data_IF_519691838095
#
_entry.id   IF_519691838095
#
_cell.length_a   1.000
_cell.length_b   1.000
_cell.length_c   1.000
_cell.angle_alpha   90.00
_cell.angle_beta   90.00
_cell.angle_gamma   90.00
#
_symmetry.space_group_name_H-M   'P 1'
#
loop_
_entity.id
_entity.type
_entity.pdbx_description
1 polymer ?
#
# COMPACT_ATOMS: atom_id res chain seq x y z
N UNK A 1 36.15 -26.69 31.67
CA UNK A 1 37.26 -25.82 31.14
C UNK A 1 36.42 -25.07 29.97
N UNK A 2 36.36 -23.91 29.69
CA UNK A 2 35.28 -23.14 28.59
C UNK A 2 36.02 -23.55 27.14
N UNK A 3 34.52 -24.19 26.40
CA UNK A 3 34.88 -24.54 24.99
C UNK A 3 36.02 -23.84 24.49
N UNK A 4 35.90 -22.09 24.27
CA UNK A 4 37.12 -21.64 24.04
C UNK A 4 38.35 -21.69 24.14
N UNK A 5 38.63 -21.90 25.52
CA UNK A 5 40.10 -22.26 25.45
C UNK A 5 40.36 -23.54 25.70
N UNK A 6 39.56 -24.96 25.38
CA UNK A 6 39.92 -26.25 25.29
C UNK A 6 40.52 -26.30 23.57
N UNK A 7 39.35 -25.47 22.81
CA UNK A 7 39.77 -25.61 21.52
C UNK A 7 40.45 -24.32 20.76
N UNK A 8 40.83 -23.57 21.58
CA UNK A 8 41.87 -22.51 20.86
C UNK A 8 40.78 -21.66 19.69
N UNK A 9 39.52 -21.71 20.14
CA UNK A 9 38.56 -20.48 19.35
C UNK A 9 38.62 -19.17 19.54
N UNK A 10 38.57 -18.41 17.72
CA UNK A 10 38.48 -17.27 17.43
C UNK A 10 37.67 -16.35 18.68
N UNK A 11 38.29 -15.55 19.23
CA UNK A 11 36.92 -14.57 19.93
C UNK A 11 35.94 -14.05 19.17
N UNK A 12 34.82 -13.55 19.88
CA UNK A 12 34.01 -13.15 19.06
C UNK A 12 33.59 -12.28 18.48
N UNK A 13 33.17 -11.59 17.11
CA UNK A 13 32.84 -10.84 16.54
C UNK A 13 32.40 -9.46 17.74
N UNK A 14 32.83 -7.88 17.00
CA UNK A 14 32.97 -7.07 18.20
C UNK A 14 31.30 -6.17 18.31
N UNK A 15 31.42 -6.07 19.84
CA UNK A 15 29.99 -5.65 20.24
C UNK A 15 29.28 -4.84 18.81
N UNK A 16 28.25 -4.25 18.91
CA UNK A 16 27.27 -3.39 17.85
C UNK A 16 26.69 -2.64 18.38
N UNK A 17 25.40 -1.74 18.47
CA UNK A 17 25.03 -0.64 18.97
C UNK A 17 23.61 -1.31 19.72
N UNK A 18 23.27 -2.44 18.51
CA UNK A 18 21.95 -3.54 19.24
C UNK A 18 22.33 -4.26 19.96
N UNK A 19 23.82 -4.45 20.57
CA UNK A 19 24.43 -5.61 21.41
C UNK A 19 23.91 -5.50 22.93
N UNK A 20 22.78 -6.32 23.72
CA UNK A 20 22.77 -6.11 25.25
C UNK A 20 24.05 -6.33 25.95
N UNK A 21 24.90 -7.39 25.53
CA UNK A 21 25.89 -7.41 26.29
C UNK A 21 27.07 -7.06 25.07
N UNK A 22 28.07 -6.46 26.34
CA UNK A 22 29.71 -5.42 25.64
C UNK A 22 30.97 -6.46 26.02
N UNK A 23 30.59 -7.76 26.91
CA UNK A 23 31.59 -8.33 27.40
C UNK A 23 32.37 -9.00 26.27
N UNK A 24 33.90 -9.52 26.53
CA UNK A 24 33.68 -11.00 25.62
C UNK A 24 33.21 -12.04 25.79
N UNK A 25 31.95 -12.22 26.22
CA UNK A 25 31.40 -13.66 26.58
C UNK A 25 29.80 -13.63 25.50
N UNK A 26 30.14 -12.42 24.78
CA UNK A 26 28.99 -12.24 24.00
C UNK A 26 28.87 -13.27 22.66
N UNK A 27 27.61 -13.69 22.11
CA UNK A 27 27.65 -14.15 20.70
C UNK A 27 28.63 -15.26 21.02
N UNK A 28 28.80 -16.25 21.71
CA UNK A 28 29.98 -17.10 22.57
C UNK A 28 28.51 -18.66 21.79
N UNK A 29 29.41 -19.82 21.40
CA UNK A 29 28.42 -20.99 21.49
C UNK A 29 28.36 -21.24 22.97
N UNK A 30 27.19 -22.14 23.10
CA UNK A 30 27.16 -22.52 24.32
C UNK A 30 27.85 -23.87 24.37
N UNK A 31 28.27 -24.16 25.44
CA UNK A 31 29.04 -25.74 25.60
C UNK A 31 28.28 -26.85 25.07
N UNK A 32 28.94 -27.62 24.11
CA UNK A 32 28.72 -28.57 23.21
C UNK A 32 29.51 -29.73 24.14
N UNK A 33 28.92 -30.64 24.21
CA UNK A 33 29.34 -32.00 25.19
C UNK A 33 29.63 -32.96 23.72
N UNK A 34 28.94 -32.53 22.43
CA UNK A 34 30.07 -33.75 21.46
C UNK A 34 29.82 -33.17 20.04
N UNK A 35 29.59 -33.79 19.18
CA UNK A 35 29.45 -33.21 17.53
C UNK A 35 28.05 -32.94 17.39
N UNK A 36 26.83 -34.30 17.80
CA UNK A 36 25.50 -33.97 17.51
C UNK A 36 25.33 -33.08 17.74
N UNK A 37 25.11 -32.18 19.02
CA UNK A 37 24.63 -30.90 19.93
C UNK A 37 25.32 -29.55 18.79
N UNK A 38 26.58 -29.87 18.59
CA UNK A 38 26.96 -28.54 17.55
C UNK A 38 26.21 -29.20 15.84
N UNK A 39 26.15 -29.99 15.72
CA UNK A 39 25.21 -30.22 14.31
C UNK A 39 24.01 -29.89 14.68
N UNK A 40 22.98 -30.37 15.50
CA UNK A 40 21.85 -30.03 15.86
C UNK A 40 21.48 -28.62 15.92
N UNK A 41 22.66 -27.61 16.59
CA UNK A 41 22.50 -26.41 16.97
C UNK A 41 22.45 -25.52 15.57
N UNK A 42 23.40 -25.81 14.58
CA UNK A 42 24.12 -25.31 13.47
C UNK A 42 22.78 -25.60 12.47
N UNK A 43 21.81 -26.95 12.30
CA UNK A 43 20.84 -27.29 11.73
C UNK A 43 19.77 -25.97 12.00
N UNK A 44 19.36 -26.39 13.52
CA UNK A 44 18.31 -25.40 13.78
C UNK A 44 18.33 -23.72 13.84
N UNK A 45 19.26 -23.27 13.41
CA UNK A 45 19.87 -21.98 13.03
C UNK A 45 19.29 -21.69 11.53
N UNK A 46 19.17 -22.56 10.65
CA UNK A 46 19.32 -22.93 9.16
C UNK A 46 17.88 -23.29 8.73
N UNK A 47 17.39 -24.35 9.21
CA UNK A 47 16.23 -25.17 8.95
C UNK A 47 15.29 -24.52 10.10
N UNK A 48 14.09 -24.44 9.78
CA UNK A 48 12.87 -24.34 10.77
C UNK A 48 12.02 -25.11 10.51
N UNK A 49 12.04 -26.42 12.09
CA UNK A 49 11.28 -27.41 11.84
C UNK A 49 10.18 -27.06 12.58
N UNK A 50 8.88 -26.38 12.12
CA UNK A 50 7.74 -25.72 12.08
C UNK A 50 7.27 -27.08 12.67
N UNK A 51 6.10 -27.38 14.08
CA UNK A 51 5.29 -28.04 14.34
C UNK A 51 4.55 -28.33 13.23
N UNK A 52 3.43 -29.79 13.65
CA UNK A 52 2.42 -30.29 12.82
C UNK A 52 1.43 -28.97 12.37
N UNK A 53 0.99 -28.47 13.33
CA UNK A 53 -0.42 -27.01 13.63
C UNK A 53 0.44 -26.03 12.72
N UNK A 54 1.29 -25.91 13.12
CA UNK A 54 1.97 -24.92 11.73
C UNK A 54 1.94 -25.25 9.97
N UNK A 55 1.98 -25.90 9.71
CA UNK A 55 2.13 -26.87 8.61
C UNK A 55 0.55 -26.44 8.08
N UNK A 56 -0.31 -26.99 8.94
CA UNK A 56 -2.10 -26.84 8.71
C UNK A 56 -1.93 -25.58 8.45
N UNK A 57 -1.72 -24.60 9.25
CA UNK A 57 -1.70 -23.44 9.21
C UNK A 57 -1.11 -22.84 7.70
N UNK A 58 -0.21 -23.14 7.03
CA UNK A 58 -0.02 -23.04 6.03
C UNK A 58 -0.53 -23.03 4.88
N UNK A 59 -1.58 -24.58 5.00
CA UNK A 59 -2.38 -25.06 3.74
C UNK A 59 -3.19 -24.34 4.17
N UNK A 60 -3.83 -23.94 5.16
CA UNK A 60 -5.56 -22.98 4.94
C UNK A 60 -5.17 -21.78 4.71
N UNK A 61 -4.05 -20.94 5.04
CA UNK A 61 -3.61 -20.06 4.60
C UNK A 61 -3.45 -19.72 3.00
N UNK A 62 -2.80 -20.54 2.37
CA UNK A 62 -2.76 -21.01 1.13
C UNK A 62 -3.64 -20.81 0.72
N UNK A 63 -4.78 -21.74 0.91
CA UNK A 63 -6.30 -22.00 0.16
C UNK A 63 -7.02 -20.45 0.33
N UNK A 64 -7.05 -19.84 1.64
CA UNK A 64 -7.44 -18.49 2.08
C UNK A 64 -7.04 -17.32 1.08
N UNK A 65 -5.73 -17.56 0.82
CA UNK A 65 -4.81 -16.27 -0.04
C UNK A 65 -5.53 -16.37 -1.25
N UNK A 66 -5.49 -17.80 -1.54
CA UNK A 66 -5.92 -18.22 -3.03
C UNK A 66 -7.09 -17.81 -3.32
N UNK A 67 -8.06 -17.85 -2.78
CA UNK A 67 -9.97 -17.39 -3.16
C UNK A 67 -9.57 -15.66 -2.46
N UNK A 68 -9.49 -15.35 -1.64
CA UNK A 68 -8.61 -13.51 -1.83
C UNK A 68 -8.57 -12.86 -2.83
N UNK A 69 -7.17 -13.93 -3.10
CA UNK A 69 -6.90 -13.18 -4.81
C UNK A 69 -7.50 -13.35 -6.51
N UNK A 70 -8.50 -14.57 -6.02
CA UNK A 70 -9.16 -14.97 -7.24
C UNK A 70 -10.48 -13.84 -7.25
N UNK A 71 -10.88 -13.34 -6.18
CA UNK A 71 -12.23 -12.28 -5.80
C UNK A 71 -10.99 -10.91 -6.30
N UNK A 72 -10.07 -10.30 -5.94
CA UNK A 72 -9.03 -9.48 -6.38
C UNK A 72 -9.73 -9.65 -8.04
N UNK A 73 -8.42 -10.74 -8.25
CA UNK A 73 -8.73 -10.73 -10.28
C UNK A 73 -9.95 -10.03 -11.08
N UNK A 74 -10.66 -10.91 -10.18
CA UNK A 74 -12.17 -10.53 -10.52
C UNK A 74 -12.65 -9.36 -10.71
N UNK A 75 -11.87 -8.45 -9.61
CA UNK A 75 -12.86 -6.62 -9.44
C UNK A 75 -12.31 -5.99 -10.07
N UNK A 76 -10.46 -6.82 -10.70
CA UNK A 76 -9.56 -5.92 -11.72
C UNK A 76 -10.10 -6.29 -13.10
N UNK A 77 -10.08 -7.65 -13.24
CA UNK A 77 -11.10 -7.64 -14.46
C UNK A 77 -12.41 -7.15 -15.06
N UNK A 78 -13.34 -7.02 -13.77
CA UNK A 78 -14.31 -6.37 -14.03
C UNK A 78 -14.50 -4.64 -14.68
N UNK A 79 -13.48 -4.29 -13.72
CA UNK A 79 -12.89 -3.24 -13.58
C UNK A 79 -12.36 -2.25 -15.25
N UNK A 80 -11.68 -3.55 -15.22
CA UNK A 80 -10.98 -3.73 -16.59
C UNK A 80 -12.06 -3.71 -18.04
N UNK A 81 -12.95 -4.23 -18.26
CA UNK A 81 -14.02 -4.56 -18.94
C UNK A 81 -15.00 -3.26 -19.11
N UNK A 82 -14.74 -2.60 -18.02
CA UNK A 82 -15.77 -1.21 -17.63
C UNK A 82 -14.73 -0.07 -18.48
N UNK A 83 -13.78 -0.15 -18.47
CA UNK A 83 -13.05 1.00 -19.01
C UNK A 83 -12.61 2.31 -17.88
N UNK A 84 -12.59 1.46 -16.59
CA UNK A 84 -12.57 2.47 -15.60
C UNK A 84 -10.99 2.22 -14.65
N UNK A 85 -10.50 0.88 -15.65
CA UNK A 85 -8.95 0.64 -14.37
C UNK A 85 -8.03 1.91 -15.24
N UNK A 86 -7.31 2.43 -14.29
CA UNK A 86 -6.45 3.94 -14.59
C UNK A 86 -5.50 4.21 -13.31
N UNK A 87 -4.21 3.87 -13.28
CA UNK A 87 -3.86 4.38 -12.01
C UNK A 87 -3.29 5.78 -11.63
N UNK A 88 -2.53 6.39 -13.17
CA UNK A 88 -2.17 7.56 -13.07
C UNK A 88 -3.04 8.31 -14.06
N UNK A 89 -3.29 9.47 -14.40
CA UNK A 89 -4.17 10.32 -15.36
C UNK A 89 -3.08 11.98 -15.15
N UNK A 90 -2.67 12.17 -16.46
CA UNK A 90 -2.88 13.72 -16.55
C UNK A 90 -4.26 14.30 -16.85
N UNK A 91 -3.91 15.59 -15.24
CA UNK A 91 -4.86 16.26 -14.81
C UNK A 91 -5.77 16.85 -16.14
N UNK A 92 -6.86 17.44 -15.88
CA UNK A 92 -7.83 18.50 -17.12
C UNK A 92 -7.24 19.86 -16.92
N UNK A 93 -7.62 20.09 -17.87
CA UNK A 93 -7.27 22.09 -17.95
C UNK A 93 -6.44 22.82 -17.37
N UNK A 94 -6.48 23.46 -16.51
CA UNK A 94 -5.04 24.17 -16.22
C UNK A 94 -4.18 23.17 -14.94
N UNK A 95 -4.66 22.14 -15.03
CA UNK A 95 -3.35 20.88 -14.01
C UNK A 95 -3.43 19.92 -15.22
N UNK A 96 -3.30 20.50 -16.53
CA UNK A 96 -2.53 19.28 -17.62
C UNK A 96 -1.03 18.99 -17.52
N UNK A 97 -0.31 19.39 -16.96
CA UNK A 97 1.41 19.32 -16.30
C UNK A 97 1.33 17.95 -15.14
N UNK A 98 -0.31 17.35 -14.64
CA UNK A 98 0.28 17.33 -12.93
C UNK A 98 -0.16 16.03 -13.36
N UNK A 99 0.60 14.93 -12.68
CA UNK A 99 -0.12 13.75 -12.72
C UNK A 99 -0.83 13.45 -11.34
N UNK A 100 -2.14 12.92 -11.64
CA UNK A 100 -3.09 12.82 -10.81
C UNK A 100 -3.35 11.11 -10.95
N UNK A 101 -2.68 10.21 -9.30
CA UNK A 101 -2.90 9.18 -9.09
C UNK A 101 -4.82 8.40 -8.62
N UNK A 102 -5.07 7.65 -9.65
CA UNK A 102 -5.99 7.64 -9.01
C UNK A 102 -6.48 6.43 -7.39
N UNK A 103 -6.35 6.83 -6.30
CA UNK A 103 -6.30 6.64 -5.69
C UNK A 103 -7.14 5.41 -4.65
N UNK A 104 -8.25 4.87 -5.21
CA UNK A 104 -9.25 3.39 -4.90
C UNK A 104 -8.26 2.58 -5.82
N UNK A 105 -8.21 2.77 -6.98
CA UNK A 105 -7.49 1.89 -8.17
C UNK A 105 -5.97 1.20 -8.08
N UNK A 106 -4.48 2.24 -7.85
CA UNK A 106 -3.79 2.30 -7.20
C UNK A 106 -3.43 1.36 -5.70
N UNK A 107 -4.57 1.53 -4.75
CA UNK A 107 -4.32 0.76 -4.02
C UNK A 107 -4.93 -0.67 -3.93
N UNK A 108 -6.00 -0.43 -4.84
CA UNK A 108 -6.78 -2.35 -5.23
C UNK A 108 -5.52 -2.99 -5.84
N UNK A 109 -4.84 -2.61 -6.91
CA UNK A 109 -3.75 -3.22 -7.75
C UNK A 109 -2.61 -3.35 -6.74
N UNK A 110 -2.23 -2.73 -6.00
CA UNK A 110 -1.16 -2.73 -4.90
C UNK A 110 -1.46 -3.73 -4.03
N UNK A 111 -2.72 -3.84 -3.50
CA UNK A 111 -3.13 -4.62 -2.52
C UNK A 111 -3.15 -6.12 -3.34
N UNK A 112 -3.62 -6.38 -4.44
CA UNK A 112 -3.49 -7.93 -5.18
C UNK A 112 -2.12 -7.94 -5.32
N UNK A 113 -0.95 -7.41 -5.82
CA UNK A 113 0.76 -7.63 -6.26
C UNK A 113 1.09 -7.99 -4.28
N UNK A 114 0.31 -7.30 -3.71
CA UNK A 114 0.95 -7.72 -1.88
C UNK A 114 0.38 -9.36 -1.31
N UNK A 115 -0.88 -9.05 -2.22
CA UNK A 115 -1.43 -10.67 -1.60
C UNK A 115 -0.73 -12.05 -2.79
N UNK A 116 -0.11 -11.85 -3.75
CA UNK A 116 0.47 -12.20 -4.85
C UNK A 116 1.66 -12.94 -4.27
N UNK A 117 2.46 -11.43 -3.02
CA UNK A 117 3.84 -12.21 -2.82
C UNK A 117 3.78 -12.49 -1.31
N UNK A 118 2.88 -12.53 -0.65
CA UNK A 118 2.28 -13.67 0.70
C UNK A 118 1.97 -15.21 0.23
N UNK A 119 1.30 -14.82 -0.86
CA UNK A 119 1.01 -16.17 -1.30
C UNK A 119 2.28 -17.00 -2.18
N UNK A 120 3.11 -16.03 -2.83
CA UNK A 120 4.36 -16.70 -3.20
C UNK A 120 5.15 -17.45 -1.72
N UNK A 121 5.24 -16.06 -1.02
CA UNK A 121 6.17 -16.33 0.64
C UNK A 121 6.02 -17.57 0.88
N UNK A 122 4.23 -17.76 1.38
CA UNK A 122 3.80 -18.98 1.81
C UNK A 122 3.92 -19.84 1.43
N UNK A 123 3.83 -20.53 0.00
CA UNK A 123 4.10 -21.39 -0.80
C UNK A 123 5.59 -21.94 -0.67
N UNK A 124 6.42 -20.92 -0.98
CA UNK A 124 8.16 -21.04 -0.81
C UNK A 124 8.36 -21.62 0.56
N UNK A 125 8.36 -21.19 1.94
CA UNK A 125 8.05 -22.18 3.19
C UNK A 125 7.41 -23.05 3.39
N UNK A 126 6.32 -23.41 2.82
CA UNK A 126 5.85 -24.54 2.90
C UNK A 126 6.54 -25.60 2.13
N UNK A 127 6.74 -25.60 0.54
CA UNK A 127 7.41 -26.26 -0.36
C UNK A 127 9.52 -26.24 0.79
N UNK A 128 9.99 -25.80 1.27
CA UNK A 128 10.73 -25.89 1.45
C UNK A 128 10.81 -26.77 2.91
N UNK A 129 9.92 -26.49 3.84
CA UNK A 129 9.56 -27.46 4.72
C UNK A 129 9.40 -28.55 4.50
N UNK A 130 8.22 -28.81 3.47
CA UNK A 130 8.03 -30.28 3.09
C UNK A 130 9.26 -31.04 2.81
N UNK A 131 10.57 -30.31 1.85
CA UNK A 131 11.71 -30.71 1.70
C UNK A 131 12.69 -30.68 1.74
N UNK A 132 12.73 -30.40 3.44
CA UNK A 132 13.73 -30.09 4.36
C UNK A 132 15.14 -29.55 3.73
N UNK A 133 13.96 -28.81 3.47
CA UNK A 133 15.20 -27.60 2.62
C UNK A 133 15.26 -26.07 3.34
N UNK A 134 16.10 -25.02 3.95
CA UNK A 134 16.70 -23.64 4.17
C UNK A 134 15.70 -23.08 3.18
N UNK A 135 15.01 -21.98 3.39
CA UNK A 135 14.27 -21.28 2.50
C UNK A 135 15.19 -19.88 1.86
N UNK A 136 15.11 -20.21 1.03
CA UNK A 136 15.86 -19.15 -0.04
C UNK A 136 15.58 -17.59 -0.10
N UNK A 137 16.18 -16.67 0.06
CA UNK A 137 16.31 -15.13 0.20
C UNK A 137 15.06 -14.57 1.13
N UNK A 138 15.19 -15.35 2.58
CA UNK A 138 14.39 -15.26 3.83
C UNK A 138 14.57 -13.45 4.28
N UNK A 139 15.24 -12.75 3.98
CA UNK A 139 15.82 -11.06 4.33
C UNK A 139 15.20 -10.63 2.87
N UNK A 140 15.05 -10.99 1.94
CA UNK A 140 14.25 -10.19 0.93
C UNK A 140 12.46 -10.38 1.07
N UNK A 141 12.09 -11.33 1.83
CA UNK A 141 10.74 -11.94 1.80
C UNK A 141 10.05 -11.28 3.12
N UNK A 142 10.99 -10.81 4.50
CA UNK A 142 10.62 -10.38 5.27
C UNK A 142 10.37 -8.62 4.97
N UNK A 143 11.41 -7.99 4.44
CA UNK A 143 11.35 -6.92 4.20
C UNK A 143 10.32 -6.22 3.05
N UNK A 144 10.58 -7.28 1.76
CA UNK A 144 10.19 -6.96 0.02
C UNK A 144 8.15 -6.86 0.28
N UNK A 145 7.87 -7.83 1.51
CA UNK A 145 6.33 -8.56 1.70
C UNK A 145 5.41 -6.88 1.87
N UNK A 146 6.28 -6.08 2.43
CA UNK A 146 5.19 -4.93 2.23
C UNK A 146 5.11 -3.72 1.38
N UNK A 147 6.31 -3.73 0.66
CA UNK A 147 6.31 -2.56 -0.53
C UNK A 147 5.73 -2.64 -1.16
N UNK A 148 4.54 -3.10 -1.72
CA UNK A 148 3.07 -2.91 -2.58
C UNK A 148 2.54 -2.02 -1.76
N UNK A 149 2.14 -2.24 -0.42
CA UNK A 149 1.26 -1.60 0.46
C UNK A 149 1.42 -0.49 0.52
N UNK A 150 3.00 -0.35 0.46
CA UNK A 150 3.52 1.30 1.08
C UNK A 150 3.16 1.87 -0.57
N UNK A 151 3.74 1.37 -1.99
CA UNK A 151 2.61 2.22 -3.06
C UNK A 151 1.52 2.47 -2.95
N UNK A 152 0.82 1.62 -2.65
CA UNK A 152 -0.62 2.09 -2.50
C UNK A 152 -1.12 2.81 -1.24
N UNK A 153 -0.68 2.98 -0.23
CA UNK A 153 -0.81 4.43 0.51
C UNK A 153 -0.51 5.49 -0.23
N UNK A 154 1.30 5.48 -0.60
CA UNK A 154 1.23 6.33 -1.10
C UNK A 154 0.55 7.24 -2.41
N UNK A 155 0.15 5.91 -3.49
CA UNK A 155 -0.73 6.75 -4.06
C UNK A 155 -2.04 7.32 -3.99
N UNK A 156 -2.90 6.50 -3.00
CA UNK A 156 -3.84 7.06 -2.36
C UNK A 156 -3.54 8.40 -1.19
N UNK A 157 -2.85 8.48 -0.47
CA UNK A 157 -2.85 9.83 -0.37
C UNK A 157 -2.43 10.91 -1.09
N UNK A 158 -1.84 10.68 -2.21
CA UNK A 158 -1.49 11.71 -3.13
C UNK A 158 -2.81 12.10 -3.89
N UNK A 159 -3.60 11.16 -4.32
CA UNK A 159 -4.60 11.01 -4.90
C UNK A 159 -6.08 11.47 -4.00
N UNK A 160 -5.74 11.62 -2.83
CA UNK A 160 -6.83 12.91 -1.52
C UNK A 160 -5.76 13.95 -1.52
N UNK A 161 -4.57 14.05 -1.82
CA UNK A 161 -3.93 16.03 -1.48
C UNK A 161 -4.53 15.84 -2.64
N UNK A 162 -4.31 15.75 -3.34
CA UNK A 162 -4.52 16.33 -5.17
C UNK A 162 -6.13 16.69 -5.53
N UNK A 163 -7.40 16.23 -4.78
CA UNK A 163 -8.57 16.19 -4.77
C UNK A 163 -8.69 17.22 -3.94
N UNK A 164 -8.35 17.31 -3.06
CA UNK A 164 -8.42 18.37 -1.92
C UNK A 164 -8.01 19.65 -1.83
N UNK A 165 -7.31 19.53 -3.24
CA UNK A 165 -6.99 21.27 -3.63
C UNK A 165 -8.08 21.66 -4.51
N UNK A 166 -8.75 23.11 -3.56
CA UNK A 166 -9.33 23.67 -4.03
C UNK A 166 -8.92 24.56 -5.44
N UNK A 167 -9.95 24.66 -6.40
CA UNK A 167 -9.46 25.18 -7.82
C UNK A 167 -9.35 26.84 -7.66
N UNK A 168 -9.30 27.90 -6.70
CA UNK A 168 -8.86 28.83 -6.32
C UNK A 168 -7.79 28.74 -5.48
N UNK A 169 -6.82 27.76 -5.09
CA UNK A 169 -5.95 27.85 -4.47
C UNK A 169 -5.13 26.88 -5.47
N UNK A 170 -4.94 26.82 -6.64
CA UNK A 170 -4.29 26.86 -7.79
C UNK A 170 -4.75 28.38 -8.34
N UNK A 171 -3.75 29.21 -9.17
CA UNK A 171 -4.01 30.78 -9.09
C UNK A 171 -3.32 31.06 -7.14
N UNK A 172 -3.41 30.77 -6.35
CA UNK A 172 -2.68 31.10 -5.11
C UNK A 172 -1.69 30.46 -4.13
N UNK A 173 -1.68 29.16 -4.61
CA UNK A 173 -0.52 27.94 -4.31
C UNK A 173 0.25 27.84 -5.65
N UNK A 174 -0.71 28.22 -6.95
CA UNK A 174 0.36 28.21 -8.16
C UNK A 174 0.88 29.70 -8.53
N UNK A 175 -0.17 30.84 -7.81
CA UNK A 175 1.18 31.81 -8.14
C UNK A 175 2.08 32.01 -6.76
N UNK A 176 2.05 31.43 -5.68
CA UNK A 176 3.10 31.22 -4.55
C UNK A 176 3.17 30.37 -4.63
N UNK A 177 4.32 29.31 -5.57
CA UNK A 177 5.81 28.58 -4.79
C UNK A 177 5.92 27.15 -4.91
N UNK A 178 5.16 26.41 -5.94
CA UNK A 178 5.64 25.08 -6.45
C UNK A 178 5.38 24.78 -7.68
N UNK A 179 5.78 24.57 -8.93
CA UNK A 179 5.88 24.59 -10.08
C UNK A 179 5.23 22.96 -10.30
N UNK A 180 4.27 22.13 -10.99
CA UNK A 180 3.92 20.78 -11.15
C UNK A 180 4.28 20.51 -11.52
N UNK A 181 6.08 20.47 -11.82
CA UNK A 181 7.39 19.58 -12.29
C UNK A 181 7.53 18.93 -11.08
N UNK A 182 7.65 20.21 -9.96
CA UNK A 182 9.00 19.82 -8.50
C UNK A 182 7.53 18.91 -7.49
N UNK A 183 5.74 19.01 -8.02
CA UNK A 183 5.06 17.98 -7.43
C UNK A 183 5.46 16.80 -7.64
N UNK A 184 5.30 16.92 -9.47
CA UNK A 184 4.96 15.07 -10.13
C UNK A 184 6.42 14.13 -9.45
N UNK A 185 7.96 15.54 -9.73
CA UNK A 185 8.84 14.32 -8.99
C UNK A 185 8.64 14.09 -7.36
N UNK A 186 8.30 14.85 -6.70
CA UNK A 186 8.01 14.40 -5.09
C UNK A 186 7.46 12.82 -5.31
N UNK A 187 6.10 13.03 -5.96
CA UNK A 187 5.35 12.11 -6.08
C UNK A 187 5.96 10.94 -6.10
N UNK A 188 6.37 11.14 -7.74
CA UNK A 188 7.08 9.79 -8.18
C UNK A 188 8.65 9.51 -7.50
N UNK A 189 9.46 10.22 -7.15
CA UNK A 189 10.31 9.65 -6.95
C UNK A 189 10.82 9.96 -5.59
N UNK A 190 9.83 9.93 -4.85
CA UNK A 190 10.40 10.02 -2.56
C UNK A 190 10.22 8.37 -2.85
N UNK A 191 9.49 7.79 -3.28
CA UNK A 191 9.29 6.44 -2.81
C UNK A 191 10.25 5.35 -3.61
N UNK A 192 10.10 5.71 -4.79
CA UNK A 192 11.29 4.52 -5.47
C UNK A 192 12.75 4.88 -4.65
N UNK A 193 12.96 6.30 -4.49
CA UNK A 193 14.18 6.35 -3.33
C UNK A 193 14.69 6.25 -2.13
N UNK A 194 13.45 5.91 -1.44
CA UNK A 194 13.19 5.33 -0.10
C UNK A 194 13.44 3.90 -0.08
N UNK A 195 12.67 3.55 -0.96
CA UNK A 195 13.14 1.65 -1.47
C UNK A 195 14.22 1.53 -1.30
N UNK A 196 14.84 2.36 -2.65
CA UNK A 196 16.25 1.97 -3.20
C UNK A 196 17.28 2.51 -1.90
N UNK A 197 16.83 2.87 -1.18
CA UNK A 197 17.82 3.22 0.12
C UNK A 197 17.53 1.92 1.59
N UNK A 198 16.03 1.71 1.44
CA UNK A 198 16.22 0.54 2.26
C UNK A 198 16.39 -0.80 1.72
N UNK A 199 16.75 -0.92 0.26
CA UNK A 199 17.27 -2.36 -0.56
C UNK A 199 18.78 -2.25 -0.13
N UNK A 200 19.61 -1.39 -0.05
CA UNK A 200 20.73 -1.42 0.55
C UNK A 200 21.28 -2.51 1.51
N UNK A 201 20.35 -2.51 2.92
CA UNK A 201 21.14 -3.39 4.13
C UNK A 201 20.17 -4.73 3.92
N UNK A 202 18.86 -4.56 3.13
CA UNK A 202 18.64 -5.80 2.45
C UNK A 202 19.12 -6.57 1.90
N UNK A 203 19.79 -6.25 0.81
CA UNK A 203 20.29 -6.69 -0.06
C UNK A 203 22.28 -7.36 0.61
N UNK A 204 22.41 -6.42 1.40
CA UNK A 204 23.70 -7.54 2.62
C UNK A 204 23.37 -8.02 3.13
N UNK A 205 22.21 -8.42 3.99
CA UNK A 205 21.76 -9.50 4.60
C UNK A 205 21.28 -10.57 3.28
N UNK A 206 21.10 -10.55 3.10
CA UNK A 206 20.22 -11.14 1.92
C UNK A 206 21.59 -12.36 0.98
N UNK A 207 22.50 -11.28 0.96
CA UNK A 207 23.77 -12.01 0.24
C UNK A 207 24.57 -13.02 1.12
N UNK A 208 24.51 -12.30 2.61
CA UNK A 208 25.59 -13.39 4.12
C UNK A 208 24.19 -14.65 4.03
N UNK A 209 22.76 -14.29 4.33
CA UNK A 209 22.24 -15.30 4.14
C UNK A 209 22.14 -16.55 2.95
N UNK A 210 22.34 -15.79 1.84
CA UNK A 210 22.38 -16.92 0.57
C UNK A 210 23.34 -17.89 0.47
N UNK A 211 24.59 -16.85 0.90
CA UNK A 211 26.33 -17.30 1.44
C UNK A 211 25.68 -18.92 2.13
N UNK A 212 25.58 -18.27 3.47
CA UNK A 212 25.36 -19.85 4.33
C UNK A 212 24.72 -20.65 3.70
N UNK A 213 23.40 -20.58 3.35
CA UNK A 213 22.10 -21.50 2.28
C UNK A 213 22.72 -22.36 1.33
N UNK A 214 23.71 -21.70 0.80
CA UNK A 214 23.93 -22.17 -0.87
C UNK A 214 25.40 -22.76 -0.75
N UNK A 215 26.23 -22.32 -0.33
CA UNK A 215 27.69 -22.86 0.34
C UNK A 215 28.46 -23.17 1.73
N UNK A 216 27.99 -22.41 2.56
CA UNK A 216 28.66 -22.78 3.67
C UNK A 216 28.00 -23.85 4.68
N UNK A 217 26.76 -23.50 4.98
CA UNK A 217 25.49 -25.20 5.39
C UNK A 217 26.33 -26.50 4.77
N UNK A 218 25.70 -26.33 2.78
CA UNK A 218 26.02 -27.55 2.35
C UNK A 218 27.45 -28.16 2.74
N UNK A 219 28.98 -27.48 2.53
CA UNK A 219 29.77 -28.24 2.67
C UNK A 219 29.96 -28.23 4.21
N UNK A 220 29.71 -27.89 5.13
CA UNK A 220 29.73 -28.09 6.63
C UNK A 220 28.67 -29.72 7.21
N UNK A 221 28.30 -29.59 6.43
CA UNK A 221 27.12 -30.65 6.78
C UNK A 221 27.68 -32.14 5.76
N UNK A 222 28.50 -31.93 4.88
CA UNK A 222 28.79 -32.85 4.07
C UNK A 222 30.29 -33.39 4.70
N UNK A 223 31.24 -32.55 5.39
CA UNK A 223 32.47 -32.29 6.16
C UNK A 223 32.07 -33.18 7.21
N UNK A 224 30.95 -32.88 7.80
CA UNK A 224 31.05 -33.20 9.43
C UNK A 224 29.64 -34.08 9.83
N UNK A 225 28.91 -34.47 8.66
CA UNK A 225 28.00 -35.83 9.42
C UNK A 225 28.56 -36.63 9.67
N UNK A 226 29.42 -37.67 9.52
CA UNK A 226 29.34 -38.88 9.96
C UNK A 226 30.78 -38.56 11.66
N UNK A 227 30.87 -37.32 11.51
CA UNK A 227 31.97 -37.21 12.70
C UNK A 227 31.05 -37.20 14.36
N UNK A 228 32.10 -38.15 15.09
CA UNK A 228 31.28 -37.95 16.88
C UNK A 228 31.76 -37.48 17.95
N UNK A 229 33.02 -36.92 17.51
CA UNK A 229 34.12 -36.16 18.50
C UNK A 229 33.80 -34.68 17.49
N UNK A 230 34.02 -33.90 18.78
CA UNK A 230 33.99 -32.42 18.54
C UNK A 230 35.37 -31.99 18.51
N UNK A 231 35.44 -31.67 16.67
CA UNK A 231 36.90 -31.32 16.64
C UNK A 231 37.09 -29.38 16.41
N UNK A 232 38.40 -28.79 16.34
CA UNK A 232 38.40 -27.74 16.69
C UNK A 232 38.10 -26.77 15.26
N UNK A 233 38.04 -27.50 13.67
CA UNK A 233 38.13 -27.58 12.63
C UNK A 233 36.55 -27.20 12.67
N UNK A 234 35.61 -28.05 13.00
CA UNK A 234 34.20 -27.90 12.75
C UNK A 234 33.01 -26.86 14.15
N UNK A 235 34.38 -26.58 14.94
CA UNK A 235 33.56 -25.56 15.56
C UNK A 235 34.11 -24.05 14.97
N UNK A 236 35.30 -24.17 14.76
CA UNK A 236 35.53 -22.73 13.09
C UNK A 236 34.37 -22.19 12.44
N UNK A 237 34.27 -23.47 11.54
CA UNK A 237 33.30 -23.55 10.32
C UNK A 237 32.02 -23.74 10.57
N UNK A 238 31.25 -23.54 12.14
CA UNK A 238 30.14 -23.86 12.73
C UNK A 238 30.20 -21.80 13.14
N UNK A 239 31.37 -21.80 13.71
CA UNK A 239 31.68 -20.16 13.91
C UNK A 239 31.00 -19.33 12.92
N UNK A 240 31.84 -19.82 11.50
CA UNK A 240 31.61 -18.69 10.72
C UNK A 240 30.21 -18.88 9.84
N UNK A 241 29.62 -19.62 9.79
CA UNK A 241 28.09 -19.48 9.48
C UNK A 241 27.44 -19.09 10.71
N UNK A 242 27.92 -18.83 11.73
CA UNK A 242 27.26 -18.15 13.16
C UNK A 242 26.92 -17.12 12.72
N UNK A 243 28.62 -16.24 12.11
CA UNK A 243 28.96 -15.22 11.97
C UNK A 243 28.26 -14.59 10.69
N UNK A 244 28.22 -15.09 9.88
CA UNK A 244 27.47 -14.88 8.73
C UNK A 244 25.69 -14.78 9.14
N UNK A 245 25.22 -15.52 9.44
CA UNK A 245 23.88 -15.17 10.17
C UNK A 245 23.79 -14.35 11.24
N UNK A 246 24.81 -13.75 11.73
CA UNK A 246 24.68 -13.07 12.89
C UNK A 246 24.93 -11.15 12.40
N UNK A 247 25.52 -11.29 11.23
CA UNK A 247 26.10 -9.99 10.06
C UNK A 247 24.74 -10.29 9.49
N UNK A 248 23.68 -11.11 8.91
CA UNK A 248 22.42 -10.94 7.87
C UNK A 248 21.15 -10.58 9.23
N UNK A 249 21.43 -10.70 10.15
CA UNK A 249 20.17 -11.10 11.35
C UNK A 249 20.14 -9.45 11.52
N UNK A 250 21.88 -8.39 11.65
CA UNK A 250 22.07 -7.30 11.99
C UNK A 250 21.57 -6.72 11.40
N UNK A 251 21.84 -6.75 9.68
CA UNK A 251 20.90 -6.04 8.71
C UNK A 251 19.85 -5.49 8.36
N UNK A 252 18.91 -6.97 8.53
CA UNK A 252 18.11 -6.99 8.81
C UNK A 252 17.26 -6.38 9.53
N UNK A 253 17.93 -6.00 11.02
CA UNK A 253 17.28 -5.24 12.12
C UNK A 253 17.43 -3.70 11.49
N UNK A 254 18.96 -3.51 10.88
CA UNK A 254 18.84 -1.87 10.48
C UNK A 254 17.44 -1.83 9.39
N UNK A 255 17.45 -2.77 8.28
CA UNK A 255 16.24 -2.77 7.67
C UNK A 255 14.46 -2.67 8.23
N UNK A 256 14.67 -3.24 8.97
CA UNK A 256 13.34 -2.60 10.11
C UNK A 256 13.28 -2.06 10.41
N UNK A 257 14.13 -1.72 11.43
CA UNK A 257 14.18 0.26 11.68
C UNK A 257 13.92 1.02 10.49
N UNK A 258 14.45 1.25 9.41
CA UNK A 258 14.42 2.08 8.70
C UNK A 258 13.07 1.80 7.96
N UNK A 259 12.26 0.81 7.94
CA UNK A 259 11.04 0.75 7.68
C UNK A 259 9.85 0.87 8.54
N UNK A 260 10.22 0.88 9.47
CA UNK A 260 9.55 1.58 10.91
C UNK A 260 9.53 3.59 10.55
N UNK A 261 10.58 3.58 10.26
CA UNK A 261 10.81 5.12 10.02
C UNK A 261 9.97 5.50 9.20
N UNK A 262 9.77 4.77 7.91
CA UNK A 262 9.17 5.30 6.64
C UNK A 262 7.54 4.58 7.18
N UNK A 263 7.45 3.68 7.36
CA UNK A 263 5.62 3.37 7.96
C UNK A 263 5.09 4.70 8.77
N UNK A 264 5.73 4.75 9.94
CA UNK A 264 6.00 6.00 10.86
C UNK A 264 5.54 7.66 9.85
N UNK A 265 6.79 7.92 9.60
CA UNK A 265 6.43 9.37 8.49
C UNK A 265 5.66 9.26 7.61
N UNK A 266 4.81 7.83 6.86
CA UNK A 266 4.04 8.02 6.07
C UNK A 266 2.71 8.21 6.87
N UNK A 267 2.51 7.30 7.98
CA UNK A 267 1.52 7.65 8.70
C UNK A 267 0.72 8.61 9.16
N UNK A 268 2.09 9.38 10.03
CA UNK A 268 1.68 11.13 10.34
C UNK A 268 1.81 12.10 9.30
N UNK A 269 1.52 11.49 7.54
CA UNK A 269 1.70 12.41 6.68
C UNK A 269 0.04 12.10 5.89
N UNK A 270 -0.10 11.05 6.23
CA UNK A 270 -1.88 10.62 6.26
C UNK A 270 -2.42 11.46 7.01
N UNK A 271 -2.23 10.91 8.11
CA UNK A 271 -3.26 11.65 9.40
C UNK A 271 -3.45 13.13 9.06
N UNK A 272 -2.17 13.62 8.89
CA UNK A 272 -1.62 15.07 8.55
C UNK A 272 -2.92 15.80 7.45
N UNK A 273 -2.67 14.95 6.17
CA UNK A 273 -3.39 15.19 5.10
C UNK A 273 -4.91 15.26 5.17
N UNK A 274 -5.79 14.10 6.06
CA UNK A 274 -6.48 13.75 6.06
C UNK A 274 -7.44 14.42 7.14
N UNK A 275 -6.50 14.74 8.20
CA UNK A 275 -7.10 16.36 9.01
C UNK A 275 -6.98 17.59 8.52
N UNK A 276 -6.24 18.21 7.74
CA UNK A 276 -6.37 19.46 6.91
C UNK A 276 -7.59 19.22 5.69
N UNK A 277 -7.95 17.97 5.09
CA UNK A 277 -9.02 17.79 4.01
C UNK A 277 -9.84 17.86 5.47
N UNK A 278 -10.12 17.77 5.85
CA UNK A 278 -11.34 17.19 6.76
C UNK A 278 -11.71 18.58 7.36
N UNK A 279 -10.68 19.00 8.01
CA UNK A 279 -10.99 20.55 8.64
C UNK A 279 -11.14 21.43 7.45
N UNK A 280 -10.90 22.03 6.63
CA UNK A 280 -10.78 22.60 5.30
C UNK A 280 -12.34 22.37 4.56
N UNK A 281 -12.70 20.89 4.63
CA UNK A 281 -14.42 20.43 4.46
C UNK A 281 -15.15 21.15 5.41
N UNK A 282 -14.81 21.02 6.77
CA UNK A 282 -15.88 21.38 7.70
C UNK A 282 -16.36 23.01 7.91
N UNK A 283 -14.46 23.78 7.26
CA UNK A 283 -15.02 25.39 7.23
C UNK A 283 -15.55 25.34 6.45
N UNK A 284 -15.43 24.67 5.10
CA UNK A 284 -16.55 25.40 3.73
C UNK A 284 -17.97 24.95 4.09
N UNK A 285 -18.10 23.71 4.45
CA UNK A 285 -19.61 23.92 5.11
C UNK A 285 -20.04 25.03 6.49
N UNK A 286 -19.14 25.79 6.97
CA UNK A 286 -19.29 26.18 8.13
C UNK A 286 -19.74 28.03 7.56
N UNK A 287 -18.88 27.95 6.34
CA UNK A 287 -19.07 29.11 5.62
C UNK A 287 -20.39 29.61 5.03
N UNK A 288 -20.64 28.37 4.43
CA UNK A 288 -21.91 28.34 3.26
C UNK A 288 -23.43 27.76 4.19
N UNK A 289 -23.04 27.34 5.52
CA UNK A 289 -24.66 27.82 6.64
C UNK A 289 -24.93 28.93 6.49
N UNK A 290 -26.18 29.28 5.96
CA UNK A 290 -26.80 30.14 5.33
C UNK A 290 -27.28 31.47 6.71
N UNK A 291 -27.12 32.41 6.51
CA UNK A 291 -27.67 33.92 7.01
C UNK A 291 -28.83 33.34 6.05
N UNK A 292 -29.65 32.55 6.95
CA UNK A 292 -31.33 32.61 6.63
C UNK A 292 -31.76 32.53 7.77
N UNK A 293 -31.44 33.54 8.67
CA UNK A 293 -32.73 33.83 10.00
C UNK A 293 -33.23 35.13 10.03
N UNK A 294 -33.23 35.98 8.71
CA UNK A 294 -33.96 37.58 8.62
C UNK A 294 -35.05 36.93 7.77
N UNK A 295 -35.78 35.96 7.39
CA UNK A 295 -36.56 36.19 6.31
C UNK A 295 -38.03 35.02 7.18
N UNK A 296 -38.23 35.38 8.14
CA UNK A 296 -39.28 35.10 8.80
C UNK A 296 -41.00 36.01 8.52
N UNK A 297 -41.67 35.42 7.75
CA UNK A 297 -42.42 36.09 7.57
C UNK A 297 -43.72 35.14 6.48
N UNK A 298 -44.68 34.49 6.47
CA UNK A 298 -45.71 34.14 5.81
C UNK A 298 -45.30 33.62 3.99
N UNK A 299 -45.73 32.48 3.49
CA UNK A 299 -47.09 31.91 3.90
C UNK A 299 -46.99 30.77 3.34
N UNK A 300 -48.20 29.65 3.84
CA UNK A 300 -48.09 28.26 3.30
C UNK A 300 -47.64 26.86 3.07
N UNK A 301 -47.64 25.52 2.89
CA UNK A 301 -47.28 24.26 2.76
C UNK A 301 -48.49 23.54 2.77
N UNK A 302 -49.21 22.51 1.66
CA UNK A 302 -48.55 21.69 1.07
C UNK A 302 -49.10 21.34 -0.08
N UNK A 303 -48.41 20.71 -1.45
CA UNK A 303 -48.57 19.58 -1.80
C UNK A 303 -47.74 18.96 -2.83
N UNK A 304 -46.99 17.50 -3.09
CA UNK A 304 -45.92 17.50 -4.37
C UNK A 304 -46.90 16.41 -5.84
N UNK A 305 -46.99 16.91 -6.42
CA UNK A 305 -47.09 16.26 -7.48
C UNK A 305 -45.85 15.57 -8.01
N UNK A 306 -45.87 14.03 -8.00
CA UNK A 306 -44.74 13.62 -8.93
C UNK A 306 -45.29 13.07 -10.44
N UNK A 307 -44.44 14.16 -11.14
CA UNK A 307 -44.84 12.85 -12.44
C UNK A 307 -43.78 11.90 -12.64
N UNK A 308 -44.45 10.59 -12.97
CA UNK A 308 -43.97 9.71 -13.29
C UNK A 308 -43.26 9.96 -14.97
N UNK A 309 -42.14 9.28 -15.47
CA UNK A 309 -41.89 9.55 -17.19
C UNK A 309 -41.99 8.21 -16.86
N UNK A 310 -42.91 7.93 -18.05
CA UNK A 310 -42.61 6.21 -18.38
C UNK A 310 -41.50 6.03 -19.52
N UNK A 311 -40.55 5.05 -19.05
CA UNK A 311 -39.85 4.81 -20.34
C UNK A 311 -40.16 3.45 -21.18
N UNK A 312 -40.61 3.01 -22.00
CA UNK A 312 -40.79 1.51 -22.49
C UNK A 312 -40.97 1.88 -23.92
N UNK A 313 -39.88 1.15 -24.49
CA UNK A 313 -39.53 0.73 -25.46
C UNK A 313 -38.76 1.38 -26.72
N UNK A 314 -37.49 0.72 -26.58
CA UNK A 314 -36.80 1.52 -27.81
C UNK A 314 -35.45 0.35 -28.21
N UNK A 315 -35.94 -0.69 -28.41
CA UNK A 315 -34.71 -1.82 -29.22
C UNK A 315 -35.74 -2.76 -30.57
N UNK A 316 -34.69 -2.64 -31.11
CA UNK A 316 -34.42 -3.59 -32.31
C UNK A 316 -35.47 -3.46 -33.63
N UNK A 317 -34.99 -3.38 -34.93
CA UNK A 317 -35.64 -3.72 -36.10
C UNK A 317 -34.96 -3.07 -36.77
N UNK A 318 -33.75 -3.95 -37.93
CA UNK A 318 -33.25 -3.67 -38.97
C UNK A 318 -33.89 -3.74 -40.13
N UNK A 319 -34.13 -2.79 -41.26
CA UNK A 319 -33.47 -3.23 -42.93
C UNK A 319 -34.16 -1.69 -43.79
N UNK A 320 -33.21 -1.28 -44.48
CA UNK A 320 -33.82 -1.12 -46.01
C UNK A 320 -33.99 0.19 -46.50
N UNK A 321 -33.19 1.05 -47.53
CA UNK A 321 -33.23 2.28 -48.11
C UNK A 321 -33.97 1.77 -49.43
N UNK A 322 -34.29 2.85 -50.28
CA UNK A 322 -33.91 3.61 -50.96
C UNK A 322 -34.84 5.01 -51.56
N UNK A 323 -34.52 6.03 -52.80
CA UNK A 323 -34.36 7.21 -52.02
C UNK A 323 -35.50 8.01 -52.72
N UNK A 324 -35.57 9.59 -52.20
CA UNK A 324 -36.04 10.78 -53.39
C UNK A 324 -35.95 12.19 -52.80
N UNK A 325 -35.14 12.59 -53.46
CA UNK A 325 -34.18 13.89 -54.15
C UNK A 325 -35.38 15.19 -54.56
N UNK A 326 -35.16 16.07 -53.73
CA UNK A 326 -35.39 17.55 -54.11
C UNK A 326 -35.32 18.81 -53.66
N UNK A 327 -34.71 19.59 -54.90
CA UNK A 327 -33.99 20.55 -54.28
C UNK A 327 -35.09 21.56 -54.28
N UNK A 328 -35.11 22.56 -53.72
CA UNK A 328 -34.77 24.55 -54.04
C UNK A 328 -35.34 25.36 -52.60
N UNK A 329 -34.17 25.85 -52.68
CA UNK A 329 -34.08 27.62 -52.86
C UNK A 329 -35.08 28.60 -51.85
N UNK A 330 -34.60 28.96 -51.12
CA UNK A 330 -34.09 30.65 -51.06
C UNK A 330 -35.01 31.32 -50.41
N UNK A 331 -34.05 32.40 -50.20
CA UNK A 331 -34.76 33.99 -49.70
C UNK A 331 -35.21 33.81 -48.22
N UNK A 332 -34.66 34.87 -47.45
CA UNK A 332 -34.45 36.09 -47.03
C UNK A 332 -35.54 37.29 -46.60
N UNK A 333 -35.56 37.59 -45.51
CA UNK A 333 -35.66 39.03 -45.08
C UNK A 333 -35.81 38.93 -43.26
N UNK A 334 -35.79 39.81 -42.89
CA UNK A 334 -35.80 40.16 -41.36
C UNK A 334 -36.27 41.18 -40.46
N UNK A 335 -36.83 41.45 -39.37
CA UNK A 335 -37.04 42.30 -38.60
C UNK A 335 -37.85 41.92 -37.11
N UNK A 336 -37.32 41.97 -36.11
CA UNK A 336 -37.96 42.27 -34.88
C UNK A 336 -37.11 42.39 -33.81
N UNK A 337 -36.82 43.81 -33.35
CA UNK A 337 -36.22 44.16 -31.92
C UNK A 337 -37.39 43.05 -31.03
N UNK A 338 -35.82 43.56 -29.92
CA UNK A 338 -36.11 43.81 -28.10
C UNK A 338 -37.07 42.90 -27.69
N UNK A 339 -36.40 42.03 -26.59
CA UNK A 339 -36.38 41.66 -24.74
C UNK A 339 -35.33 41.69 -24.46
N UNK A 340 -34.41 42.39 -23.79
CA UNK A 340 -33.41 41.96 -22.54
C UNK A 340 -34.41 41.71 -21.57
N UNK A 341 -34.11 40.27 -20.81
CA UNK A 341 -34.83 40.11 -19.16
C UNK A 341 -34.38 39.05 -19.21
N UNK A 342 -33.03 39.07 -18.62
CA UNK A 342 -32.32 37.78 -17.52
C UNK A 342 -33.32 37.07 -16.77
N UNK A 343 -33.82 36.32 -16.35
CA UNK A 343 -34.18 35.23 -15.59
C UNK A 343 -33.94 33.73 -15.80
N UNK A 344 -33.00 33.36 -16.33
CA UNK A 344 -32.38 31.90 -16.26
C UNK A 344 -31.13 31.52 -15.77
N UNK A 345 -30.59 32.85 -15.27
CA UNK A 345 -29.41 32.19 -14.76
C UNK A 345 -29.51 31.84 -13.38
N UNK A 346 -30.51 32.28 -12.46
CA UNK A 346 -30.70 32.51 -11.11
C UNK A 346 -31.30 30.44 -10.65
N UNK A 347 -31.80 29.81 -11.19
CA UNK A 347 -32.31 28.65 -11.31
C UNK A 347 -31.18 27.64 -11.55
N UNK A 348 -30.38 27.88 -12.41
CA UNK A 348 -29.05 26.86 -13.16
C UNK A 348 -27.95 27.31 -11.78
N UNK A 349 -27.94 28.40 -11.21
CA UNK A 349 -27.06 28.59 -10.28
C UNK A 349 -27.24 28.41 -8.97
N UNK A 350 -28.83 27.98 -8.66
CA UNK A 350 -29.37 27.16 -7.96
C UNK A 350 -29.43 25.61 -7.86
N UNK A 351 -29.26 24.74 -9.25
CA UNK A 351 -29.28 23.20 -9.31
C UNK A 351 -28.18 23.26 -9.15
N UNK A 352 -26.81 24.27 -9.94
CA UNK A 352 -25.49 23.87 -9.33
C UNK A 352 -25.06 23.82 -8.68
N UNK A 353 -25.68 24.48 -7.44
CA UNK A 353 -25.63 24.79 -5.86
C UNK A 353 -25.63 23.35 -5.08
N UNK A 354 -26.77 23.08 -5.30
CA UNK A 354 -27.55 21.83 -4.93
C UNK A 354 -26.81 20.69 -5.07
N UNK A 355 -25.78 20.26 -6.72
CA UNK A 355 -25.74 19.54 -6.91
C UNK A 355 -24.31 19.28 -6.33
N UNK A 356 -23.13 20.63 -6.09
CA UNK A 356 -21.69 21.26 -5.44
C UNK A 356 -22.15 20.39 -3.99
N UNK A 357 -23.31 20.69 -3.36
CA UNK A 357 -23.61 20.50 -1.97
C UNK A 357 -24.07 18.69 -1.83
N UNK A 358 -24.44 18.29 -2.48
CA UNK A 358 -24.92 16.45 -2.53
C UNK A 358 -23.53 16.13 -2.82
N UNK A 359 -22.87 16.38 -4.24
CA UNK A 359 -21.56 15.86 -4.59
C UNK A 359 -20.31 15.73 -3.14
N UNK A 360 -20.68 17.40 -2.42
CA UNK A 360 -19.19 17.50 -1.25
C UNK A 360 -19.88 16.36 -0.01
N UNK A 361 -21.35 16.10 0.01
CA UNK A 361 -21.54 15.58 1.19
C UNK A 361 -21.31 13.98 0.47
N UNK A 362 -21.16 13.53 -0.31
CA UNK A 362 -21.28 12.17 -0.87
C UNK A 362 -19.38 12.06 -0.78
N UNK A 363 -18.84 13.11 -0.90
CA UNK A 363 -17.02 12.96 -0.70
C UNK A 363 -16.97 12.72 0.92
N UNK A 364 -17.34 13.58 1.75
CA UNK A 364 -17.54 13.67 2.91
C UNK A 364 -17.80 12.70 3.72
N UNK A 365 -18.79 11.85 3.41
CA UNK A 365 -19.51 9.88 3.89
C UNK A 365 -18.30 9.57 3.09
N UNK A 366 -17.68 9.36 1.95
CA UNK A 366 -16.67 8.51 1.51
C UNK A 366 -15.43 8.62 2.05
N UNK A 367 -15.20 9.72 2.41
CA UNK A 367 -13.92 9.80 3.28
C UNK A 367 -14.15 9.46 4.87
N UNK A 368 -14.96 9.92 5.19
CA UNK A 368 -15.69 9.36 6.87
C UNK A 368 -15.17 7.58 6.75
N UNK A 369 -16.43 6.99 5.67
CA UNK A 369 -16.01 5.65 6.03
C UNK A 369 -14.63 5.38 5.47
N UNK A 370 -13.85 5.91 4.69
CA UNK A 370 -12.15 5.63 4.32
C UNK A 370 -11.53 5.46 5.43
N UNK A 371 -11.40 6.39 6.26
CA UNK A 371 -10.80 6.97 7.38
C UNK A 371 -11.13 5.82 8.30
N UNK A 372 -13.07 5.26 8.25
CA UNK A 372 -13.22 4.55 9.95
C UNK A 372 -12.53 3.24 9.09
N UNK A 373 -12.32 3.13 7.89
CA UNK A 373 -11.54 1.41 7.20
C UNK A 373 -10.28 1.19 8.03
N UNK A 374 -9.36 2.72 7.42
CA UNK A 374 -8.09 2.81 8.33
C UNK A 374 -7.71 2.79 9.33
N UNK A 375 -8.84 3.43 10.43
CA UNK A 375 -8.60 2.93 11.72
C UNK A 375 -8.99 1.71 12.06
N UNK A 376 -9.83 1.52 11.88
CA UNK A 376 -10.22 -0.44 12.23
C UNK A 376 -9.14 -1.28 11.51
N UNK A 377 -8.41 -0.90 10.63
CA UNK A 377 -7.61 -1.93 10.21
C UNK A 377 -5.77 -1.58 10.96
N UNK A 378 -5.92 -0.47 11.21
CA UNK A 378 -4.52 0.18 12.22
C UNK A 378 -5.39 -0.47 13.66
N UNK A 379 -5.87 -1.18 14.01
CA UNK A 379 -6.07 -1.92 15.46
C UNK A 379 -6.02 -0.52 16.43
N UNK A 380 -5.98 0.75 15.68
CA UNK A 380 -6.72 2.07 16.67
C UNK A 380 -8.04 2.67 17.25
N UNK A 381 -9.02 1.31 17.29
CA UNK A 381 -10.45 1.31 17.90
C UNK A 381 -10.55 0.02 18.06
N UNK A 382 -10.10 0.19 19.22
CA UNK A 382 -10.28 -1.48 20.07
C UNK A 382 -11.35 -0.96 21.50
N UNK A 383 -12.92 -1.03 21.26
CA UNK A 383 -13.33 -1.22 22.40
C UNK A 383 -14.33 -0.29 23.07
N UNK A 384 -15.82 -0.45 22.69
CA UNK A 384 -16.39 1.03 23.61
C UNK A 384 -16.78 0.39 25.18
N UNK A 385 -16.20 1.74 25.54
CA UNK A 385 -16.73 1.74 26.78
C UNK A 385 -18.45 1.79 27.23
N UNK A 386 -18.74 0.47 27.61
CA UNK A 386 -19.99 0.26 28.23
C UNK A 386 -19.69 0.28 29.51
N UNK A 387 -20.29 1.62 30.34
CA UNK A 387 -20.76 1.87 31.15
C UNK A 387 -22.68 1.37 31.19
#
# INVERSE_FOLDING_TARGET
MDLYSRFDLPPPPPPTFFSRDHSATRARFPEFQDAAELQHFVRAMIHWDCPQWVKITFIISIVLLSVLLAVCLIVIVQRMRRGTLWVLRFGQGEKRALIVPHAQNGWTISASIFFILVLACVCDIFVSTQKHKPVQHNPLWVICLFTPLAVGEWLELWGIFLAAMPEQLTGKVTSHKMPARVLNTVCLSFLPLAFTILMVPTAISDYHWQRVVTKDWPAFHHRYQDETELSREMLVDAQKIWNHLLRSSFMVSVACIMWFIICFGMTALYVWVSWRTISSLRRFLATKKPTSANSASADEVPSPTVRMVDISKESAGVRSAPPQTLMDSAEDNPTHKGTTLTRRTDSAGDLVRKMDHQATRKVLIYFTVQCSTFFKASGLLGQPLLS
#
